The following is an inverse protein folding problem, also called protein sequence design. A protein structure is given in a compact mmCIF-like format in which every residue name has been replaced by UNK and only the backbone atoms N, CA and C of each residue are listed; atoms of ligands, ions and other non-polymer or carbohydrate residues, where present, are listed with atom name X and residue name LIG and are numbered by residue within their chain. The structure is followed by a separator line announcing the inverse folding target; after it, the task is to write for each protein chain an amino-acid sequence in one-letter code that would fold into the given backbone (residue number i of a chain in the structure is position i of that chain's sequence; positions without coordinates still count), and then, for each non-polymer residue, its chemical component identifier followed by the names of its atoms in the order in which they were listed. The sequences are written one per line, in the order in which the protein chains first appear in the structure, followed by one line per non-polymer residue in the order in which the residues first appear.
data_IF_381621700768
#
_entry.id   IF_381621700768
#
_cell.length_a   1.000
_cell.length_b   1.000
_cell.length_c   1.000
_cell.angle_alpha   90.00
_cell.angle_beta   90.00
_cell.angle_gamma   90.00
#
_symmetry.space_group_name_H-M   'P 1'
#
loop_
_entity.id
_entity.type
_entity.pdbx_description
1 polymer ?
#
# COMPACT_ATOMS: atom_id res chain seq x y z
N UNK A 1 -22.31 -7.15 59.47
CA UNK A 1 -23.58 -6.59 59.77
C UNK A 1 -24.73 -6.54 60.76
N UNK A 2 -25.79 -5.86 61.16
CA UNK A 2 -26.72 -5.65 62.07
C UNK A 2 -27.72 -6.74 61.85
N UNK A 3 -28.99 -6.87 63.09
CA UNK A 3 -29.65 -7.96 63.16
C UNK A 3 -30.84 -7.15 61.71
N UNK A 4 -31.15 -5.98 61.94
CA UNK A 4 -32.29 -5.01 60.82
C UNK A 4 -31.98 -5.09 59.68
N UNK A 5 -29.87 -5.37 59.40
CA UNK A 5 -29.67 -5.17 58.34
C UNK A 5 -29.81 -6.50 57.73
N UNK A 6 -29.98 -7.27 58.31
CA UNK A 6 -29.60 -9.12 57.48
C UNK A 6 -30.77 -9.45 57.67
N UNK A 7 -32.06 -8.46 57.89
CA UNK A 7 -33.59 -9.29 57.73
C UNK A 7 -33.86 -8.54 56.65
N UNK A 8 -33.53 -7.37 56.40
CA UNK A 8 -34.16 -6.31 54.72
C UNK A 8 -33.63 -7.38 53.91
N UNK A 9 -32.60 -8.28 53.85
CA UNK A 9 -31.38 -8.42 52.96
C UNK A 9 -31.99 -10.13 52.73
N UNK A 10 -32.57 -10.47 53.97
CA UNK A 10 -32.80 -11.81 53.83
C UNK A 10 -33.41 -12.36 52.45
N UNK A 11 -34.83 -11.85 51.91
CA UNK A 11 -35.64 -12.23 50.96
C UNK A 11 -34.63 -12.69 49.30
N UNK A 12 -33.97 -11.09 49.09
CA UNK A 12 -32.73 -11.29 48.36
C UNK A 12 -31.77 -12.10 48.69
N UNK A 13 -31.20 -12.27 49.61
CA UNK A 13 -30.55 -13.68 49.61
C UNK A 13 -30.58 -15.14 49.49
N UNK A 14 -31.87 -15.23 49.44
CA UNK A 14 -32.98 -16.25 49.24
C UNK A 14 -33.32 -16.54 47.50
N UNK A 15 -32.99 -15.43 46.88
CA UNK A 15 -33.54 -15.77 45.83
C UNK A 15 -32.12 -15.46 45.17
N UNK A 16 -31.14 -15.67 45.67
CA UNK A 16 -29.44 -15.14 44.76
C UNK A 16 -29.33 -13.83 43.90
N UNK A 17 -30.48 -12.73 44.51
CA UNK A 17 -30.02 -11.54 43.95
C UNK A 17 -29.29 -10.63 44.44
N UNK A 18 -28.50 -11.27 45.58
CA UNK A 18 -27.23 -10.08 46.32
C UNK A 18 -25.38 -10.27 45.38
N UNK A 19 -25.07 -9.25 45.95
CA UNK A 19 -23.75 -9.61 44.97
C UNK A 19 -22.94 -10.64 46.11
N UNK A 20 -21.82 -11.51 45.27
CA UNK A 20 -21.30 -12.38 46.17
C UNK A 20 -20.40 -12.36 47.91
N UNK A 21 -20.15 -10.38 47.56
CA UNK A 21 -20.34 -10.21 49.00
C UNK A 21 -20.78 -9.67 50.09
N UNK A 22 -21.91 -9.24 49.68
CA UNK A 22 -23.34 -9.01 50.54
C UNK A 22 -23.82 -10.75 50.92
N UNK A 23 -24.05 -11.15 49.62
CA UNK A 23 -24.30 -12.76 50.40
C UNK A 23 -23.95 -13.36 51.31
N UNK A 24 -22.27 -13.76 51.40
CA UNK A 24 -21.67 -14.08 52.79
C UNK A 24 -22.01 -13.23 53.60
N UNK A 25 -22.09 -12.09 53.83
CA UNK A 25 -22.24 -11.23 54.97
C UNK A 25 -23.36 -12.02 55.37
N UNK A 26 -24.78 -11.92 54.87
CA UNK A 26 -26.12 -12.01 55.32
C UNK A 26 -25.86 -13.73 56.17
N UNK A 27 -25.24 -14.78 55.00
CA UNK A 27 -25.11 -15.97 55.66
C UNK A 27 -24.27 -15.99 56.80
N UNK A 28 -23.02 -15.15 57.12
CA UNK A 28 -22.65 -15.32 58.32
C UNK A 28 -23.45 -14.46 59.34
N UNK A 29 -24.10 -13.94 59.35
CA UNK A 29 -24.73 -13.18 60.45
C UNK A 29 -26.03 -14.10 60.74
N UNK A 30 -26.53 -14.82 59.63
CA UNK A 30 -27.75 -16.07 60.07
C UNK A 30 -27.26 -16.96 60.62
N UNK A 31 -25.91 -17.05 60.13
CA UNK A 31 -25.30 -18.82 60.77
C UNK A 31 -24.78 -18.44 62.12
N UNK A 32 -24.44 -16.78 62.84
CA UNK A 32 -24.62 -16.53 64.49
C UNK A 32 -25.69 -16.21 65.10
N UNK A 33 -26.75 -15.58 64.22
CA UNK A 33 -28.16 -15.23 64.91
C UNK A 33 -29.11 -16.29 64.52
N UNK A 34 -29.90 -16.26 66.22
CA UNK A 34 -30.72 -17.80 66.04
C UNK A 34 -31.93 -17.16 65.40
N UNK A 35 -32.69 -15.89 66.00
CA UNK A 35 -33.88 -15.48 65.11
C UNK A 35 -33.61 -15.02 63.64
N UNK A 36 -32.51 -14.78 62.79
CA UNK A 36 -32.49 -14.55 61.49
C UNK A 36 -32.53 -16.21 61.05
N UNK A 37 -32.19 -16.96 62.01
CA UNK A 37 -31.52 -18.02 61.40
C UNK A 37 -33.33 -19.27 61.17
N UNK A 38 -34.16 -19.03 62.44
CA UNK A 38 -35.45 -18.89 62.22
C UNK A 38 -36.30 -18.53 60.96
N UNK A 39 -36.14 -17.24 61.13
CA UNK A 39 -36.94 -16.20 59.97
C UNK A 39 -36.58 -17.05 58.37
N UNK A 40 -35.15 -17.66 58.22
CA UNK A 40 -34.75 -18.46 57.30
C UNK A 40 -35.48 -19.61 57.04
N UNK A 41 -36.20 -20.16 57.95
CA UNK A 41 -36.39 -21.37 58.22
C UNK A 41 -37.99 -21.21 57.85
N UNK A 42 -38.53 -20.37 58.21
CA UNK A 42 -39.78 -19.73 57.66
C UNK A 42 -40.03 -19.50 56.61
N UNK A 43 -39.40 -18.73 56.11
CA UNK A 43 -39.38 -18.24 54.59
C UNK A 43 -38.91 -19.52 53.15
N UNK A 44 -38.19 -20.06 53.66
CA UNK A 44 -38.05 -21.86 53.47
C UNK A 44 -38.90 -22.66 53.12
N UNK A 45 -39.50 -22.58 54.61
CA UNK A 45 -41.21 -23.85 54.89
C UNK A 45 -42.34 -23.35 53.79
N UNK A 46 -42.72 -21.63 53.82
CA UNK A 46 -43.68 -21.06 52.86
C UNK A 46 -43.06 -21.26 51.86
N UNK A 47 -41.62 -21.25 51.21
CA UNK A 47 -41.78 -21.62 49.44
C UNK A 47 -41.75 -23.10 49.13
N UNK A 48 -41.44 -23.51 49.88
CA UNK A 48 -41.87 -25.56 49.66
C UNK A 48 -43.63 -25.37 49.69
N UNK A 49 -44.13 -25.15 50.96
CA UNK A 49 -45.48 -25.21 50.66
C UNK A 49 -46.17 -24.46 49.45
N UNK A 50 -46.18 -23.34 49.02
CA UNK A 50 -46.69 -23.04 48.07
C UNK A 50 -46.29 -23.22 46.63
N UNK A 51 -44.21 -23.92 46.49
CA UNK A 51 -44.68 -24.85 45.65
C UNK A 51 -45.34 -26.39 45.12
N UNK A 52 -45.47 -26.75 46.44
CA UNK A 52 -46.57 -28.35 46.62
C UNK A 52 -48.01 -28.25 46.26
N UNK A 53 -48.54 -26.61 46.64
CA UNK A 53 -49.66 -26.54 46.24
C UNK A 53 -50.44 -25.66 45.24
N UNK A 54 -49.58 -24.83 44.98
CA UNK A 54 -50.08 -24.06 43.68
C UNK A 54 -50.24 -24.72 42.12
N UNK A 55 -50.56 -24.32 41.75
CA UNK A 55 -51.00 -25.29 40.13
C UNK A 55 -50.45 -24.88 39.66
N UNK A 56 -49.31 -25.91 38.70
CA UNK A 56 -48.43 -25.71 37.86
C UNK A 56 -48.96 -26.07 35.95
N UNK A 57 -48.36 -24.21 35.83
CA UNK A 57 -49.01 -24.80 34.37
C UNK A 57 -48.05 -25.27 33.53
N UNK A 58 -48.41 -26.29 32.55
CA UNK A 58 -47.05 -26.87 31.41
C UNK A 58 -47.00 -25.57 30.72
N UNK A 59 -46.28 -25.57 29.87
CA UNK A 59 -46.14 -24.44 28.57
C UNK A 59 -46.35 -25.19 27.29
N UNK A 60 -47.19 -24.90 26.72
CA UNK A 60 -47.46 -25.29 25.45
C UNK A 60 -46.24 -26.24 24.29
N UNK A 61 -46.17 -26.92 23.78
CA UNK A 61 -45.23 -27.54 22.73
C UNK A 61 -44.42 -26.51 22.39
N UNK A 62 -45.50 -26.16 21.69
CA UNK A 62 -45.13 -25.07 20.91
C UNK A 62 -44.30 -23.68 21.67
N UNK A 63 -44.47 -23.09 22.53
CA UNK A 63 -43.70 -22.16 23.49
C UNK A 63 -42.28 -22.98 23.99
N UNK A 64 -42.25 -24.19 24.21
CA UNK A 64 -41.28 -24.95 24.63
C UNK A 64 -40.23 -25.26 23.38
N UNK A 65 -40.57 -25.08 21.93
CA UNK A 65 -40.08 -25.48 21.00
C UNK A 65 -39.65 -24.29 20.73
N UNK A 66 -39.83 -23.11 20.92
CA UNK A 66 -39.49 -22.19 20.66
C UNK A 66 -38.78 -21.19 21.44
N UNK A 67 -38.61 -21.59 22.58
CA UNK A 67 -37.54 -21.61 23.70
C UNK A 67 -35.93 -22.37 23.49
N UNK A 68 -36.58 -23.52 22.56
CA UNK A 68 -35.39 -24.43 22.50
C UNK A 68 -34.47 -24.22 21.83
N UNK A 69 -35.51 -23.47 20.29
CA UNK A 69 -34.81 -23.29 19.28
C UNK A 69 -34.02 -21.79 18.87
N UNK A 70 -34.36 -20.90 20.14
CA UNK A 70 -33.94 -19.44 20.70
C UNK A 70 -32.76 -19.96 21.55
N UNK A 71 -32.60 -20.93 22.52
CA UNK A 71 -31.29 -21.18 22.77
C UNK A 71 -30.36 -21.85 22.63
N UNK A 72 -30.87 -23.06 21.24
CA UNK A 72 -30.02 -23.31 20.34
C UNK A 72 -29.04 -22.95 19.70
N UNK A 73 -29.16 -21.45 18.80
CA UNK A 73 -28.77 -20.00 17.92
C UNK A 73 -27.72 -20.29 18.79
N UNK A 74 -26.42 -20.61 17.91
CA UNK A 74 -24.95 -20.52 18.51
C UNK A 74 -25.07 -18.74 18.63
N UNK A 75 -23.77 -18.54 19.51
CA UNK A 75 -23.48 -16.68 19.84
C UNK A 75 -22.80 -16.67 18.71
N UNK A 76 -22.15 -17.63 18.01
CA UNK A 76 -21.51 -17.22 16.94
C UNK A 76 -22.05 -16.47 15.52
N UNK A 77 -23.55 -16.73 15.14
CA UNK A 77 -24.39 -16.04 14.47
C UNK A 77 -24.03 -14.46 14.77
N UNK A 78 -24.16 -13.71 15.94
CA UNK A 78 -24.10 -12.70 15.98
C UNK A 78 -22.54 -11.55 15.90
N UNK A 79 -21.75 -12.50 15.50
CA UNK A 79 -20.37 -12.04 15.63
C UNK A 79 -19.67 -12.04 14.07
N UNK A 80 -20.58 -13.20 13.15
CA UNK A 80 -19.92 -13.08 11.72
C UNK A 80 -20.35 -11.55 10.84
N UNK A 81 -21.59 -11.56 10.60
CA UNK A 81 -21.33 -10.10 9.99
C UNK A 81 -20.56 -8.94 9.83
N UNK A 82 -20.59 -8.96 11.04
CA UNK A 82 -19.59 -7.72 11.51
C UNK A 82 -18.28 -7.88 11.23
N UNK A 83 -17.73 -8.92 11.40
CA UNK A 83 -16.11 -9.20 10.68
C UNK A 83 -15.99 -9.21 9.33
N UNK A 84 -16.67 -9.79 8.96
CA UNK A 84 -16.76 -9.65 7.70
C UNK A 84 -17.04 -8.50 6.71
N UNK A 85 -17.81 -7.84 7.18
CA UNK A 85 -17.85 -6.43 6.89
C UNK A 85 -16.57 -5.53 6.95
N UNK A 86 -15.98 -5.67 8.05
CA UNK A 86 -14.99 -5.01 8.14
C UNK A 86 -13.70 -5.71 7.62
N UNK A 87 -13.40 -6.92 7.41
CA UNK A 87 -12.55 -7.17 6.48
C UNK A 87 -13.06 -7.09 4.85
N UNK A 88 -14.40 -6.95 4.09
CA UNK A 88 -14.83 -6.46 3.02
C UNK A 88 -14.41 -5.32 3.23
N UNK A 89 -14.44 -4.49 3.81
CA UNK A 89 -14.59 -2.65 4.19
C UNK A 89 -12.49 -2.63 3.83
N UNK A 90 -11.74 -3.15 4.49
CA UNK A 90 -9.96 -3.29 4.81
C UNK A 90 -9.56 -3.81 2.94
N UNK A 91 -10.05 -5.20 2.93
CA UNK A 91 -10.01 -5.07 0.66
C UNK A 91 -10.30 -3.99 0.10
N UNK A 92 -11.83 -3.38 0.61
CA UNK A 92 -11.90 -2.50 -0.76
C UNK A 92 -10.72 -1.17 -0.36
N UNK A 93 -10.42 -0.90 0.48
CA UNK A 93 -9.62 0.25 1.25
C UNK A 93 -8.10 -0.18 0.70
N UNK A 94 -7.61 -1.23 0.80
CA UNK A 94 -6.01 -1.74 0.08
C UNK A 94 -6.46 -1.81 -1.76
N UNK A 95 -7.33 -1.94 -2.03
CA UNK A 95 -7.39 -1.98 -3.27
C UNK A 95 -7.60 -0.67 -3.65
N UNK A 96 -8.01 -0.13 -3.25
CA UNK A 96 -8.04 1.88 -3.32
C UNK A 96 -6.95 2.41 -3.48
N UNK A 97 -6.47 2.08 -2.20
CA UNK A 97 -5.11 2.78 -1.99
C UNK A 97 -3.97 2.33 -3.21
N UNK A 98 -4.10 0.81 -3.59
CA UNK A 98 -2.92 0.36 -4.66
C UNK A 98 -3.77 0.73 -6.04
N UNK A 99 -4.91 0.71 -6.20
CA UNK A 99 -5.65 1.30 -7.80
C UNK A 99 -4.81 3.00 -7.67
N UNK A 100 -5.11 3.67 -6.72
CA UNK A 100 -4.33 4.68 -6.78
C UNK A 100 -3.09 5.14 -6.57
N UNK A 101 -2.01 4.51 -6.17
CA UNK A 101 -0.77 4.49 -5.79
C UNK A 101 -0.25 3.96 -7.52
N UNK A 102 -0.78 3.16 -8.18
CA UNK A 102 -0.22 2.59 -9.74
C UNK A 102 -1.03 3.86 -10.61
N UNK A 103 -1.85 4.72 -10.25
CA UNK A 103 -2.35 5.73 -11.03
C UNK A 103 -1.58 6.91 -11.34
N UNK A 104 -1.21 7.40 -9.96
CA UNK A 104 -0.57 8.04 -9.64
C UNK A 104 0.99 7.95 -9.99
N UNK A 105 1.58 7.21 -10.25
CA UNK A 105 2.91 6.32 -10.57
C UNK A 105 2.92 6.97 -12.73
N UNK A 106 1.65 6.33 -12.76
CA UNK A 106 1.70 6.43 -14.74
C UNK A 106 1.08 7.51 -14.73
N UNK A 107 0.87 8.08 -14.55
CA UNK A 107 0.48 9.64 -14.39
C UNK A 107 1.95 10.70 -14.35
N UNK A 108 2.81 10.37 -13.07
CA UNK A 108 4.18 10.89 -12.95
C UNK A 108 4.92 10.41 -14.31
N UNK A 109 5.01 9.33 -14.84
CA UNK A 109 5.35 8.65 -16.16
C UNK A 109 5.47 9.00 -17.00
N UNK A 110 3.82 9.36 -17.24
CA UNK A 110 3.76 9.58 -18.76
C UNK A 110 3.79 11.33 -18.28
N UNK A 111 3.99 12.25 -17.60
CA UNK A 111 4.44 13.64 -17.65
C UNK A 111 5.84 13.77 -17.71
N UNK A 112 6.75 13.03 -17.30
CA UNK A 112 8.22 12.91 -17.58
C UNK A 112 8.32 12.08 -19.31
N UNK A 113 7.45 11.28 -19.83
CA UNK A 113 7.57 11.10 -20.71
C UNK A 113 7.11 12.64 -22.02
N UNK A 114 6.33 13.10 -21.74
CA UNK A 114 5.55 14.23 -22.14
C UNK A 114 7.21 15.19 -21.97
N UNK A 115 7.45 15.52 -21.01
CA UNK A 115 8.43 16.35 -21.08
C UNK A 115 10.04 15.92 -21.80
N UNK A 116 10.30 14.49 -21.90
CA UNK A 116 11.46 14.39 -22.91
C UNK A 116 11.14 14.71 -24.07
N UNK A 117 9.99 14.43 -24.86
CA UNK A 117 9.34 14.77 -25.88
C UNK A 117 9.30 16.06 -25.94
N UNK A 118 8.79 16.84 -25.47
CA UNK A 118 8.97 18.32 -25.54
C UNK A 118 10.65 18.73 -26.24
N UNK A 119 11.45 18.25 -24.74
CA UNK A 119 12.97 18.49 -25.35
C UNK A 119 13.46 18.06 -26.39
N UNK A 120 13.14 16.92 -26.57
CA UNK A 120 13.71 16.21 -27.86
C UNK A 120 13.13 17.12 -29.02
N UNK A 121 11.95 16.98 -29.03
CA UNK A 121 11.49 17.73 -30.29
C UNK A 121 12.28 19.73 -30.37
N UNK A 122 11.73 20.16 -29.49
CA UNK A 122 12.21 21.40 -29.25
C UNK A 122 14.06 21.62 -29.98
N UNK A 123 14.75 20.40 -28.95
CA UNK A 123 16.07 20.05 -29.87
C UNK A 123 16.23 19.87 -31.32
N UNK A 124 15.57 19.61 -32.17
CA UNK A 124 15.14 19.88 -33.74
C UNK A 124 15.35 20.61 -34.62
N UNK A 125 14.62 21.96 -33.43
CA UNK A 125 15.05 23.19 -34.14
C UNK A 125 16.57 23.75 -34.19
N UNK A 126 16.32 24.62 -35.67
CA UNK A 126 17.68 25.20 -36.08
C UNK A 126 18.53 25.51 -34.56
N UNK A 127 19.75 25.48 -34.57
CA UNK A 127 20.39 26.18 -33.35
C UNK A 127 20.19 25.33 -32.25
N UNK A 128 19.11 24.51 -31.65
CA UNK A 128 19.10 23.96 -30.78
C UNK A 128 19.73 22.38 -30.28
N UNK A 129 20.08 21.77 -30.97
CA UNK A 129 20.44 20.04 -31.04
C UNK A 129 21.58 19.75 -29.96
N UNK A 130 22.41 20.30 -29.81
CA UNK A 130 23.51 20.13 -29.53
C UNK A 130 24.02 21.52 -28.71
N UNK A 131 25.02 21.85 -27.41
CA UNK A 131 25.51 22.72 -26.95
C UNK A 131 27.37 22.63 -27.02
N UNK A 132 27.40 21.27 -27.25
CA UNK A 132 28.65 20.82 -27.83
C UNK A 132 28.85 20.20 -29.12
N UNK A 133 29.24 20.48 -29.69
CA UNK A 133 29.42 19.72 -31.15
C UNK A 133 30.82 19.03 -31.32
N UNK A 134 30.68 17.70 -31.08
CA UNK A 134 31.85 16.54 -31.19
C UNK A 134 31.57 15.07 -31.22
N UNK A 135 31.90 14.17 -32.08
CA UNK A 135 31.94 12.95 -32.39
C UNK A 135 32.69 12.39 -31.49
N UNK A 136 34.01 12.88 -30.98
CA UNK A 136 34.97 12.50 -29.92
C UNK A 136 33.43 12.49 -28.52
N UNK A 137 33.90 11.47 -27.88
CA UNK A 137 33.32 11.24 -26.30
C UNK A 137 34.33 11.61 -25.46
N UNK A 138 35.96 12.03 -25.51
CA UNK A 138 36.64 12.70 -25.21
C UNK A 138 36.87 13.80 -24.92
N UNK A 139 35.82 14.75 -25.94
CA UNK A 139 35.44 16.01 -25.67
C UNK A 139 33.76 16.28 -25.23
N UNK A 140 33.03 15.44 -25.43
CA UNK A 140 31.93 15.62 -25.25
C UNK A 140 31.63 15.27 -23.22
N UNK A 141 32.23 14.14 -23.24
CA UNK A 141 32.28 13.91 -21.85
C UNK A 141 32.89 15.17 -20.36
N UNK A 142 34.02 15.71 -20.73
CA UNK A 142 34.76 16.30 -20.50
C UNK A 142 33.73 17.67 -19.94
N UNK A 143 32.93 17.99 -21.17
CA UNK A 143 32.24 19.09 -21.22
C UNK A 143 31.18 19.15 -19.95
N UNK A 144 30.76 18.29 -19.40
CA UNK A 144 29.72 17.92 -18.11
C UNK A 144 30.33 18.76 -17.43
N UNK A 145 31.56 18.28 -16.92
CA UNK A 145 32.09 18.65 -15.65
C UNK A 145 32.32 20.46 -15.48
N UNK A 146 31.66 19.89 -14.36
CA UNK A 146 31.09 21.49 -13.74
C UNK A 146 30.14 22.16 -13.84
N UNK A 147 29.31 21.46 -14.78
CA UNK A 147 28.20 21.78 -15.52
C UNK A 147 26.99 21.18 -14.93
N UNK A 148 27.25 19.99 -14.17
CA UNK A 148 26.11 19.00 -13.47
C UNK A 148 27.09 18.32 -12.39
N UNK A 149 26.18 17.76 -11.76
CA UNK A 149 27.08 16.93 -10.15
C UNK A 149 27.55 15.84 -10.38
N UNK A 150 27.43 15.45 -11.95
CA UNK A 150 27.27 13.79 -12.31
C UNK A 150 28.61 13.88 -13.55
N UNK A 151 28.87 13.17 -13.68
CA UNK A 151 29.54 12.59 -15.16
C UNK A 151 29.01 11.43 -16.22
N UNK A 152 28.30 11.68 -16.93
CA UNK A 152 27.51 11.26 -18.12
C UNK A 152 28.31 10.46 -18.34
N UNK A 153 27.40 8.33 -18.57
CA UNK A 153 28.67 7.61 -19.63
C UNK A 153 28.21 8.32 -21.17
N UNK A 154 29.58 8.27 -21.72
CA UNK A 154 29.29 8.41 -23.28
C UNK A 154 30.30 7.82 -23.97
N UNK A 155 29.00 6.67 -24.36
CA UNK A 155 29.31 5.16 -25.19
C UNK A 155 29.87 5.98 -26.33
N UNK A 156 30.39 5.35 -27.11
CA UNK A 156 30.88 5.20 -29.04
C UNK A 156 30.64 4.26 -29.82
N UNK A 157 29.35 4.05 -30.40
CA UNK A 157 28.34 3.53 -31.47
C UNK A 157 29.05 3.63 -32.89
N UNK A 158 29.59 4.45 -33.10
CA UNK A 158 29.94 5.09 -34.52
C UNK A 158 30.28 3.84 -35.49
N UNK A 159 31.16 2.86 -34.81
CA UNK A 159 31.48 1.68 -35.60
C UNK A 159 30.17 0.39 -36.52
N UNK A 160 29.06 0.81 -35.12
CA UNK A 160 27.42 0.39 -35.11
C UNK A 160 26.42 1.22 -35.91
N UNK A 161 26.71 2.33 -36.80
CA UNK A 161 26.26 2.97 -37.11
C UNK A 161 25.70 4.18 -36.79
N UNK A 162 26.01 4.37 -35.41
CA UNK A 162 25.08 5.54 -34.75
C UNK A 162 26.24 6.62 -34.22
N UNK A 163 26.74 7.53 -34.74
CA UNK A 163 28.13 8.20 -34.40
C UNK A 163 26.85 9.19 -33.33
N UNK A 164 28.26 9.84 -32.62
CA UNK A 164 27.52 11.00 -31.78
C UNK A 164 28.27 12.01 -32.66
N UNK A 165 26.91 12.73 -32.31
CA UNK A 165 26.54 14.19 -32.57
C UNK A 165 26.91 15.60 -31.49
N UNK A 166 26.94 15.04 -30.16
CA UNK A 166 27.56 15.68 -29.44
C UNK A 166 26.82 15.80 -28.49
N UNK A 167 26.36 16.67 -27.51
CA UNK A 167 25.75 16.69 -25.72
C UNK A 167 24.91 18.32 -25.72
N UNK A 168 23.59 17.94 -25.21
CA UNK A 168 23.37 18.91 -23.95
C UNK A 168 22.81 18.75 -22.83
N UNK A 169 22.66 20.47 -22.23
CA UNK A 169 22.08 20.25 -20.91
C UNK A 169 20.80 20.63 -20.94
N UNK A 170 20.02 19.69 -20.39
CA UNK A 170 18.51 20.10 -20.44
C UNK A 170 17.46 19.84 -19.24
N UNK A 171 16.62 20.54 -18.71
CA UNK A 171 15.88 20.73 -17.47
C UNK A 171 14.69 20.19 -17.44
N UNK A 172 14.39 19.21 -16.50
CA UNK A 172 13.35 17.61 -16.81
C UNK A 172 13.34 17.92 -15.32
N UNK A 173 11.84 17.78 -15.28
CA UNK A 173 11.20 18.04 -13.99
C UNK A 173 11.84 18.25 -12.61
N UNK A 174 12.62 19.74 -12.87
CA UNK A 174 13.01 20.64 -11.99
C UNK A 174 14.71 20.35 -11.34
N UNK A 175 15.43 18.92 -12.41
CA UNK A 175 16.41 19.04 -12.83
C UNK A 175 17.23 19.14 -13.97
N UNK A 176 18.87 19.54 -13.58
CA UNK A 176 19.94 19.33 -14.71
C UNK A 176 19.66 18.08 -15.01
N UNK A 177 19.86 17.71 -16.82
CA UNK A 177 20.26 16.18 -16.97
C UNK A 177 21.09 16.49 -18.09
N UNK A 178 22.21 15.05 -18.29
CA UNK A 178 22.35 15.14 -19.60
C UNK A 178 22.13 15.00 -20.67
N UNK A 179 21.99 15.18 -21.78
CA UNK A 179 21.60 14.63 -22.93
C UNK A 179 22.40 14.47 -23.92
N UNK A 180 22.72 12.79 -24.76
CA UNK A 180 23.75 12.87 -25.61
C UNK A 180 22.94 12.68 -26.80
N UNK A 181 23.40 13.02 -28.18
CA UNK A 181 22.48 13.05 -29.06
C UNK A 181 23.34 11.77 -30.18
N UNK A 182 23.10 11.26 -30.91
CA UNK A 182 23.36 10.29 -31.59
C UNK A 182 22.46 10.27 -33.21
N UNK A 183 23.18 10.26 -34.23
CA UNK A 183 22.57 10.23 -34.96
C UNK A 183 22.38 8.77 -35.93
N UNK A 184 21.43 8.64 -36.37
CA UNK A 184 21.25 7.62 -37.57
C UNK A 184 20.27 8.11 -39.05
N UNK A 185 21.37 7.50 -39.80
CA UNK A 185 21.10 8.19 -40.85
C UNK A 185 20.40 9.62 -40.97
N UNK A 186 19.04 9.76 -41.08
CA UNK A 186 18.32 11.65 -40.90
C UNK A 186 17.81 11.56 -39.96
N UNK A 187 17.76 10.70 -39.09
CA UNK A 187 16.92 10.82 -37.49
C UNK A 187 18.37 10.67 -36.66
N UNK A 188 17.75 11.58 -35.56
CA UNK A 188 18.05 11.74 -34.42
C UNK A 188 17.51 10.98 -33.18
N UNK A 189 18.88 10.69 -32.39
CA UNK A 189 18.20 10.14 -30.90
C UNK A 189 19.24 10.86 -30.11
N UNK A 190 18.00 11.17 -28.90
CA UNK A 190 18.38 11.46 -27.53
C UNK A 190 18.28 10.78 -26.79
N UNK A 191 19.67 10.79 -25.59
CA UNK A 191 20.17 9.97 -24.74
C UNK A 191 19.61 10.94 -23.72
N UNK A 192 18.98 10.85 -23.37
CA UNK A 192 18.66 12.04 -21.82
C UNK A 192 19.00 11.00 -20.51
N UNK A 193 19.81 11.26 -19.69
CA UNK A 193 20.03 10.52 -18.31
C UNK A 193 20.69 11.56 -17.18
N UNK A 194 20.34 10.88 -16.11
CA UNK A 194 20.89 11.72 -14.92
C UNK A 194 20.75 10.75 -13.53
N UNK A 195 21.36 10.65 -12.68
CA UNK A 195 21.34 9.91 -11.63
C UNK A 195 20.25 9.50 -11.07
N UNK A 196 20.69 8.14 -10.74
CA UNK A 196 18.88 7.62 -10.30
C UNK A 196 19.10 7.50 -8.51
N UNK A 197 17.86 8.77 -8.00
CA UNK A 197 17.79 9.02 -6.77
C UNK A 197 17.20 7.72 -5.60
N UNK A 198 16.65 7.64 -5.01
CA UNK A 198 16.58 6.65 -3.49
C UNK A 198 15.45 6.65 -3.81
N UNK A 199 14.40 6.36 -4.85
CA UNK A 199 13.39 6.33 -5.42
C UNK A 199 12.91 4.69 -5.77
N UNK A 200 11.62 4.15 -5.70
CA UNK A 200 11.33 2.88 -6.42
C UNK A 200 11.79 2.95 -7.66
N UNK A 201 12.68 1.46 -8.36
CA UNK A 201 12.79 1.34 -9.83
C UNK A 201 11.58 1.42 -10.40
N UNK A 202 11.33 2.29 -11.49
CA UNK A 202 9.97 2.32 -12.57
C UNK A 202 10.78 1.47 -14.02
N UNK A 203 10.69 0.47 -13.38
CA UNK A 203 11.07 -1.07 -14.34
C UNK A 203 11.18 0.07 -16.24
N UNK A 204 11.84 -1.24 -16.94
CA UNK A 204 11.50 -0.27 -18.66
C UNK A 204 10.05 -0.43 -19.15
N UNK A 205 9.64 1.11 -19.32
CA UNK A 205 8.63 1.20 -20.40
C UNK A 205 8.94 1.79 -21.80
N UNK A 206 7.63 1.91 -22.42
CA UNK A 206 7.57 2.33 -23.61
C UNK A 206 6.65 3.41 -24.01
N UNK A 207 6.77 4.21 -25.04
CA UNK A 207 5.51 5.47 -25.58
C UNK A 207 5.71 5.23 -27.08
N UNK A 208 4.75 5.49 -27.29
CA UNK A 208 4.85 5.66 -29.18
C UNK A 208 3.51 7.13 -28.97
N UNK A 209 4.26 8.58 -29.25
CA UNK A 209 3.83 9.68 -29.54
C UNK A 209 3.82 10.65 -30.32
N UNK A 210 3.11 11.24 -30.97
CA UNK A 210 3.67 12.21 -32.12
C UNK A 210 4.13 11.64 -33.10
N UNK A 211 4.64 10.59 -33.41
CA UNK A 211 5.22 9.70 -34.17
C UNK A 211 6.93 9.54 -33.88
N UNK A 212 6.86 9.68 -32.54
CA UNK A 212 7.99 9.32 -31.87
C UNK A 212 7.91 7.95 -31.03
N UNK A 213 9.27 7.34 -30.99
CA UNK A 213 9.33 6.36 -30.04
C UNK A 213 10.17 6.87 -28.54
N UNK A 214 9.74 6.47 -27.17
CA UNK A 214 10.07 6.85 -26.13
C UNK A 214 10.60 5.58 -25.59
N UNK A 215 11.64 5.51 -24.96
CA UNK A 215 12.22 4.12 -24.43
C UNK A 215 12.44 4.74 -23.16
N UNK A 216 12.01 4.04 -21.78
CA UNK A 216 12.98 4.16 -20.34
C UNK A 216 13.38 3.02 -19.93
N UNK A 217 14.42 2.85 -18.94
CA UNK A 217 15.04 2.30 -17.93
C UNK A 217 15.96 2.52 -17.09
N UNK A 218 16.10 2.05 -15.84
CA UNK A 218 16.89 2.35 -15.00
C UNK A 218 18.09 1.68 -15.14
N UNK A 219 19.28 1.73 -14.39
CA UNK A 219 20.20 1.16 -13.71
C UNK A 219 20.48 1.28 -11.86
N UNK A 220 21.58 0.65 -11.30
CA UNK A 220 21.60 1.17 -10.13
C UNK A 220 22.28 2.52 -10.09
N UNK A 221 23.03 3.13 -11.12
CA UNK A 221 23.34 4.31 -11.17
C UNK A 221 22.57 5.94 -11.86
N UNK A 222 21.88 5.35 -13.06
CA UNK A 222 20.95 6.58 -13.48
C UNK A 222 19.93 5.81 -14.14
N UNK A 223 19.21 6.99 -14.45
CA UNK A 223 17.97 6.64 -15.08
C UNK A 223 17.97 7.19 -16.62
N UNK A 224 17.24 6.64 -17.64
CA UNK A 224 17.72 6.89 -18.96
C UNK A 224 16.48 6.69 -19.66
N UNK A 225 16.64 7.73 -20.91
CA UNK A 225 15.71 8.29 -21.50
C UNK A 225 15.90 8.42 -22.91
N UNK A 226 15.22 7.66 -23.81
CA UNK A 226 15.94 7.89 -25.15
C UNK A 226 14.07 7.89 -26.39
N UNK A 227 14.54 8.79 -26.93
CA UNK A 227 13.26 9.72 -27.60
C UNK A 227 14.04 9.75 -29.02
N UNK A 228 13.22 9.64 -30.13
CA UNK A 228 13.75 9.17 -31.35
C UNK A 228 12.17 9.20 -32.53
N UNK A 229 12.13 9.54 -33.27
CA UNK A 229 11.29 9.13 -34.42
C UNK A 229 12.11 8.26 -35.55
N UNK A 230 13.05 7.67 -34.91
CA UNK A 230 13.27 6.43 -36.11
C UNK A 230 12.87 5.15 -35.22
N UNK A 231 12.30 4.22 -36.30
CA UNK A 231 11.23 3.01 -36.08
C UNK A 231 11.77 1.76 -34.71
N UNK A 232 10.66 1.70 -34.08
CA UNK A 232 10.47 1.17 -32.46
C UNK A 232 11.60 -0.10 -32.63
N UNK A 233 11.56 -1.05 -33.49
CA UNK A 233 12.99 -1.89 -33.46
C UNK A 233 14.13 -1.68 -33.59
N UNK A 234 14.45 -0.55 -34.60
CA UNK A 234 15.58 -0.17 -34.35
C UNK A 234 16.39 0.42 -33.24
N UNK A 235 15.01 1.55 -32.56
CA UNK A 235 15.51 2.21 -31.76
C UNK A 235 15.90 1.17 -30.67
N UNK A 236 15.03 0.18 -30.39
CA UNK A 236 15.25 -0.42 -29.01
C UNK A 236 16.62 -1.93 -29.40
N UNK A 237 17.00 -2.25 -30.96
CA UNK A 237 18.66 -2.05 -30.82
C UNK A 237 19.41 -1.38 -30.53
N UNK A 238 19.09 -0.23 -30.96
CA UNK A 238 20.16 0.86 -30.19
C UNK A 238 19.83 1.17 -28.79
N UNK A 239 19.00 0.88 -28.10
CA UNK A 239 19.05 0.84 -26.62
C UNK A 239 19.17 -0.38 -25.88
N UNK A 240 19.70 -1.59 -26.19
CA UNK A 240 20.41 -2.94 -25.67
C UNK A 240 21.76 -2.44 -25.82
N UNK A 241 22.14 -1.94 -26.80
CA UNK A 241 23.97 -1.64 -26.91
C UNK A 241 23.97 -0.21 -26.32
N UNK A 242 23.21 0.54 -25.80
CA UNK A 242 23.52 1.31 -24.42
C UNK A 242 23.61 0.86 -23.49
N UNK A 243 22.20 0.00 -23.28
CA UNK A 243 22.16 -1.04 -21.80
C UNK A 243 23.39 -1.50 -21.76
N UNK A 244 24.32 -2.34 -22.79
CA UNK A 244 25.10 -3.29 -22.71
C UNK A 244 26.17 -2.23 -22.34
N UNK A 245 26.67 -1.34 -22.76
CA UNK A 245 27.47 -0.50 -22.60
C UNK A 245 28.08 -0.04 -21.12
N UNK A 246 26.55 0.46 -20.79
CA UNK A 246 26.57 0.94 -19.29
C UNK A 246 27.16 -0.55 -18.11
N UNK A 247 26.65 -1.75 -18.69
CA UNK A 247 26.83 -2.80 -17.93
C UNK A 247 28.43 -3.37 -17.67
N UNK A 248 28.93 -2.91 -18.76
CA UNK A 248 30.35 -2.98 -19.07
C UNK A 248 31.08 -2.23 -18.31
N UNK A 249 30.76 -1.33 -18.36
CA UNK A 249 30.90 0.36 -17.67
C UNK A 249 31.13 -0.16 -15.75
N UNK A 250 30.15 -0.70 -15.59
CA UNK A 250 29.99 -0.97 -14.28
C UNK A 250 30.37 -2.04 -13.72
N UNK A 251 31.01 -2.73 -14.56
CA UNK A 251 31.89 -4.11 -14.10
C UNK A 251 31.44 -5.22 -13.90
N UNK A 252 30.19 -5.26 -14.22
CA UNK A 252 29.20 -6.44 -14.12
C UNK A 252 29.19 -7.42 -15.15
N UNK A 253 29.97 -8.89 -14.56
CA UNK A 253 30.28 -9.84 -15.82
C UNK A 253 28.95 -10.33 -16.09
N UNK A 254 28.89 -10.65 -17.34
CA UNK A 254 27.68 -11.34 -18.41
C UNK A 254 27.32 -12.43 -17.36
#
# INVERSE_FOLDING_TARGET
MTHAEAVARLDAWLDDELAPEEAREVMEHVAACAECAKARDEALRLRASLRAELPRFEASQMLQARIRAAARRPALERWRPRRLGWMAAAAVLLTAVGTWQVATRRAEANQLAEAVLATHVRSLMPGHLTDVISSDQHTVKPWFNGRLDFSPPVPDFAAKGYPLVGGRMDYIAGRAVATLVYARRLHMISVTLWPRGAGPDAGPASWTRQGYHLLHWSTPEYVYWVASDLGQAELEQFTAMVQQSDRVAAGTPQ
#
